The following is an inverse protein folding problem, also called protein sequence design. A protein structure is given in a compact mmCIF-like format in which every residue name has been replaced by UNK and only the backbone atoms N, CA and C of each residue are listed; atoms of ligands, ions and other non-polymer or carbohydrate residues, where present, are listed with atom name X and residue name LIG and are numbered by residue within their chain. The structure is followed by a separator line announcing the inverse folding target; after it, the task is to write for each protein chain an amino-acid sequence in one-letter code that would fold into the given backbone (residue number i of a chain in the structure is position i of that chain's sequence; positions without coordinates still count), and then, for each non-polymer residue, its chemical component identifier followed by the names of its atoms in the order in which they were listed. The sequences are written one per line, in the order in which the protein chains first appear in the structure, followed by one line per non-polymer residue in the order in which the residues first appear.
data_IF_258407416529
#
_entry.id   IF_258407416529
#
_cell.length_a   1.000
_cell.length_b   1.000
_cell.length_c   1.000
_cell.angle_alpha   90.00
_cell.angle_beta   90.00
_cell.angle_gamma   90.00
#
_symmetry.space_group_name_H-M   'P 1'
#
loop_
_entity.id
_entity.type
_entity.pdbx_description
1 polymer ?
#
# COMPACT_ATOMS: atom_id res chain seq x y z
N UNK A 1 -2.72 -11.13 -24.49
CA UNK A 1 -3.16 -10.43 -23.21
C UNK A 1 -2.02 -10.17 -22.44
N UNK A 2 -1.61 -8.62 -22.73
CA UNK A 2 -0.15 -8.35 -21.79
C UNK A 2 -0.78 -8.07 -20.36
N UNK A 3 0.19 -8.55 -19.47
CA UNK A 3 -0.05 -8.31 -17.98
C UNK A 3 1.04 -6.93 -18.02
N UNK A 4 0.31 -6.14 -17.51
CA UNK A 4 0.67 -5.05 -17.30
C UNK A 4 0.74 -5.27 -15.59
N UNK A 5 2.42 -5.91 -15.20
CA UNK A 5 2.27 -5.86 -13.48
C UNK A 5 3.09 -4.34 -13.52
N UNK A 6 1.89 -3.04 -13.06
CA UNK A 6 2.42 -1.88 -12.53
C UNK A 6 2.36 -2.50 -11.26
N UNK A 7 3.68 -2.38 -10.20
CA UNK A 7 3.97 -2.20 -8.94
C UNK A 7 3.61 -1.31 -8.13
N UNK A 8 3.67 -0.84 -7.01
CA UNK A 8 3.62 0.95 -6.46
C UNK A 8 4.13 0.23 -5.16
N UNK A 9 4.90 0.80 -4.52
CA UNK A 9 4.79 1.08 -2.62
C UNK A 9 4.09 2.53 -2.44
N UNK A 10 3.80 2.36 -0.88
CA UNK A 10 3.15 3.50 -0.24
C UNK A 10 2.87 2.89 1.61
N UNK A 11 2.67 4.29 2.06
CA UNK A 11 2.60 3.88 3.26
C UNK A 11 1.04 3.48 3.58
N UNK A 12 1.19 2.43 4.17
CA UNK A 12 -0.52 2.05 5.01
C UNK A 12 -0.67 3.08 5.98
N UNK A 13 -1.77 3.45 5.72
CA UNK A 13 -2.45 4.96 6.56
C UNK A 13 -3.71 4.54 7.83
N UNK A 14 -4.66 3.35 6.80
CA UNK A 14 -5.99 3.31 7.64
C UNK A 14 -6.27 2.12 6.90
N UNK A 15 -7.35 1.72 7.51
CA UNK A 15 -8.30 0.62 6.87
C UNK A 15 -9.43 1.16 7.00
N UNK A 16 -10.88 1.42 5.88
CA UNK A 16 -11.90 1.82 5.68
C UNK A 16 -12.72 1.28 6.20
N UNK A 17 -14.09 1.69 6.50
CA UNK A 17 -15.40 0.77 7.11
C UNK A 17 -15.62 -0.31 6.05
N UNK A 18 -15.45 -0.35 5.08
CA UNK A 18 -15.77 -1.64 4.33
C UNK A 18 -14.57 -2.35 3.79
N UNK A 19 -13.26 -2.44 4.77
CA UNK A 19 -11.68 -2.92 4.58
C UNK A 19 -11.29 -2.23 3.67
N UNK A 20 -11.22 -1.60 3.14
CA UNK A 20 -10.02 -1.28 2.15
C UNK A 20 -9.02 -0.74 2.76
N UNK A 21 -7.79 -1.46 2.35
CA UNK A 21 -6.50 -0.72 2.73
C UNK A 21 -6.23 0.62 1.97
N UNK A 22 -6.09 1.63 2.55
CA UNK A 22 -5.54 2.75 2.36
C UNK A 22 -4.11 3.78 2.43
N UNK A 23 -3.72 3.27 1.40
CA UNK A 23 -2.09 3.64 0.95
C UNK A 23 -1.74 5.38 0.43
N UNK A 24 -1.08 5.90 1.16
CA UNK A 24 -0.35 6.83 0.74
C UNK A 24 0.97 6.81 -0.16
N UNK A 25 0.71 7.31 -1.08
CA UNK A 25 1.95 7.31 -1.74
C UNK A 25 2.69 8.49 -2.18
N UNK A 26 4.16 8.42 -2.37
CA UNK A 26 5.12 9.65 -2.32
C UNK A 26 4.71 10.48 -2.59
N UNK A 27 3.74 11.24 -4.02
CA UNK A 27 3.23 12.46 -4.40
C UNK A 27 2.04 12.90 -3.43
N UNK A 28 1.73 12.05 -2.26
CA UNK A 28 0.18 12.34 -1.58
C UNK A 28 -0.78 11.78 -2.13
N UNK A 29 -0.94 11.14 -2.86
CA UNK A 29 -2.37 10.37 -3.71
C UNK A 29 -2.63 9.26 -2.35
N UNK A 30 -3.86 9.19 -2.24
CA UNK A 30 -4.47 8.42 -1.68
C UNK A 30 -4.97 7.42 -1.78
N UNK A 31 -4.54 5.83 -2.46
CA UNK A 31 -5.25 4.48 -3.26
C UNK A 31 -6.06 3.69 -2.13
N UNK A 32 -7.29 3.38 -2.42
CA UNK A 32 -8.08 2.25 -2.17
C UNK A 32 -7.52 1.05 -2.79
N UNK A 33 -6.94 -0.21 -1.84
CA UNK A 33 -6.92 -1.48 -2.25
C UNK A 33 -7.41 -1.85 -1.68
N UNK A 34 -7.57 -3.76 -2.51
CA UNK A 34 -8.38 -4.91 -1.98
C UNK A 34 -7.06 -5.32 -1.07
N UNK A 35 -6.97 -5.78 0.75
CA UNK A 35 -5.81 -6.57 0.87
C UNK A 35 -5.29 -8.03 0.55
N UNK A 36 -5.86 -8.22 -0.23
CA UNK A 36 -5.57 -10.07 -0.90
C UNK A 36 -4.43 -10.25 -1.62
N UNK A 37 -3.98 -9.01 -2.24
CA UNK A 37 -3.03 -9.15 -3.46
C UNK A 37 -1.71 -8.43 -2.96
N UNK A 38 -1.46 -7.58 -1.73
CA UNK A 38 -0.48 -7.01 -0.62
C UNK A 38 0.05 -7.62 -0.20
N UNK A 39 1.68 -7.14 -0.08
CA UNK A 39 2.63 -7.58 0.49
C UNK A 39 3.36 -6.86 1.39
N UNK A 40 3.09 -6.81 2.45
CA UNK A 40 3.27 -6.10 4.21
C UNK A 40 5.12 -6.29 3.93
N UNK A 41 5.86 -5.14 3.90
CA UNK A 41 7.11 -5.10 4.57
C UNK A 41 7.58 -4.08 5.39
N UNK A 42 7.91 -4.86 6.64
CA UNK A 42 8.59 -4.12 7.50
C UNK A 42 9.89 -3.81 7.24
N UNK A 43 9.99 -2.01 7.63
CA UNK A 43 11.05 -1.22 7.49
C UNK A 43 11.41 -1.56 8.61
N UNK A 44 12.87 -2.32 8.74
CA UNK A 44 13.42 -2.46 10.12
C UNK A 44 13.94 -1.10 10.43
N UNK A 45 13.90 -0.40 12.14
CA UNK A 45 13.73 0.99 12.28
C UNK A 45 15.16 0.68 13.08
N UNK A 46 16.83 0.67 12.32
CA UNK A 46 17.60 0.50 13.37
C UNK A 46 17.50 1.60 14.37
N UNK A 47 16.99 1.96 15.46
CA UNK A 47 17.27 2.50 16.69
C UNK A 47 18.81 2.78 16.96
N UNK A 48 19.31 3.67 16.65
CA UNK A 48 20.81 4.01 17.25
C UNK A 48 20.65 4.65 18.82
#
# INVERSE_FOLDING_TARGET
ISSFKERFEGTAVDIDDEGWLIVKLDDGTLKKIVSGDVTVRKKTQNTT
#
